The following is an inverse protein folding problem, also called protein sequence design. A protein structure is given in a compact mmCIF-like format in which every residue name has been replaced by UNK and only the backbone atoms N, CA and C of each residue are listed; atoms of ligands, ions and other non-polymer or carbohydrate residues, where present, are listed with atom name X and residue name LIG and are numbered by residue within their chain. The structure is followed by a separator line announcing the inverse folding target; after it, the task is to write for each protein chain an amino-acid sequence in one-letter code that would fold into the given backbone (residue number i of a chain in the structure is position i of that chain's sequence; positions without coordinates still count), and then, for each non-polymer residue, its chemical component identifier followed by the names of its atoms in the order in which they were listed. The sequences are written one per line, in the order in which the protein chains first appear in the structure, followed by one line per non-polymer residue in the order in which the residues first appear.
data_IF_074699007070
#
_entry.id   IF_074699007070
#
_cell.length_a   1.000
_cell.length_b   1.000
_cell.length_c   1.000
_cell.angle_alpha   90.00
_cell.angle_beta   90.00
_cell.angle_gamma   90.00
#
_symmetry.space_group_name_H-M   'P 1'
#
loop_
_entity.id
_entity.type
_entity.pdbx_description
1 polymer ?
#
# COMPACT_ATOMS: atom_id res chain seq x y z
N UNK A 1 -7.67 6.34 10.07
CA UNK A 1 -7.11 7.78 9.65
C UNK A 1 -5.73 7.64 8.73
N UNK A 2 -5.02 7.99 7.79
CA UNK A 2 -4.08 7.73 7.77
C UNK A 2 -3.37 9.54 8.12
N UNK A 3 -2.00 9.25 8.72
CA UNK A 3 -1.47 10.54 9.36
C UNK A 3 -0.21 10.95 8.68
N UNK A 4 -1.13 11.34 7.56
CA UNK A 4 -0.71 12.18 6.63
C UNK A 4 -0.93 13.93 6.42
N UNK A 5 -2.01 14.01 7.56
CA UNK A 5 -2.29 15.34 7.35
C UNK A 5 -3.68 15.61 7.14
N UNK A 6 -3.88 16.65 6.38
CA UNK A 6 -4.17 16.75 4.72
C UNK A 6 -4.47 16.20 3.48
N UNK A 7 -5.36 15.23 3.36
CA UNK A 7 -5.00 14.01 2.41
C UNK A 7 -5.11 14.66 0.92
N UNK A 8 -5.55 16.27 0.72
CA UNK A 8 -5.34 16.70 -0.59
C UNK A 8 -4.01 17.17 -1.02
N UNK A 9 -2.90 17.35 -0.19
CA UNK A 9 -1.85 17.68 -0.16
C UNK A 9 -1.19 16.34 -0.59
N UNK A 10 -2.07 14.99 -0.82
CA UNK A 10 -1.45 13.77 -1.46
C UNK A 10 -2.68 13.68 -2.70
N UNK A 11 -1.55 14.61 -3.98
CA UNK A 11 -2.77 14.62 -5.07
C UNK A 11 -2.31 13.18 -5.64
N UNK A 12 -2.15 12.54 -5.34
CA UNK A 12 -2.14 11.04 -5.76
C UNK A 12 -1.62 9.76 -5.33
N UNK A 13 -2.68 8.21 -5.76
CA UNK A 13 -2.11 7.34 -4.67
C UNK A 13 -0.39 6.98 -4.45
N UNK A 14 0.34 7.11 -5.82
CA UNK A 14 1.63 7.52 -5.87
C UNK A 14 2.77 8.06 -4.91
N UNK A 15 2.22 9.26 -4.66
CA UNK A 15 2.59 9.69 -3.67
C UNK A 15 2.32 9.69 -2.23
N UNK A 16 1.23 9.41 -1.79
CA UNK A 16 0.90 8.45 -0.88
C UNK A 16 1.80 7.50 -0.51
N UNK A 17 1.61 6.27 -1.44
CA UNK A 17 2.43 5.29 -0.98
C UNK A 17 4.47 5.55 -1.05
N UNK A 18 4.51 6.46 -1.56
CA UNK A 18 5.89 7.33 -1.17
C UNK A 18 6.50 7.45 -0.03
N UNK A 19 5.26 8.38 0.11
CA UNK A 19 5.31 9.43 1.82
C UNK A 19 4.91 7.90 2.79
N UNK A 20 4.46 6.56 2.79
CA UNK A 20 4.33 6.06 3.81
C UNK A 20 5.61 5.49 3.47
N UNK A 21 5.96 5.84 2.61
CA UNK A 21 7.56 4.52 2.57
C UNK A 21 7.41 2.73 2.26
N UNK A 22 6.19 2.65 1.29
CA UNK A 22 6.14 1.64 0.64
C UNK A 22 6.46 1.29 -1.07
N UNK A 23 7.74 2.47 -1.29
CA UNK A 23 8.44 2.49 -2.73
C UNK A 23 9.59 1.73 -2.15
N UNK A 24 10.55 0.93 -3.49
CA UNK A 24 11.54 0.88 -3.83
C UNK A 24 12.51 1.94 -3.45
N UNK A 25 13.65 1.88 -3.02
CA UNK A 25 14.44 2.67 -2.54
C UNK A 25 15.28 3.24 -4.04
N UNK A 26 14.98 4.72 -4.69
CA UNK A 26 15.64 5.19 -5.94
C UNK A 26 16.89 5.98 -5.15
N UNK A 27 18.07 5.49 -5.85
CA UNK A 27 19.46 5.81 -6.14
C UNK A 27 20.20 6.41 -7.24
N UNK A 28 20.52 7.72 -7.49
CA UNK A 28 20.83 8.07 -8.65
C UNK A 28 22.23 8.72 -8.47
N UNK A 29 23.36 8.75 -9.18
CA UNK A 29 24.60 9.30 -9.26
C UNK A 29 24.75 9.26 -10.14
N UNK A 30 25.79 10.41 -11.19
CA UNK A 30 26.18 10.45 -12.56
C UNK A 30 25.83 10.13 -13.40
N UNK A 31 24.25 9.61 -13.43
CA UNK A 31 23.04 9.38 -14.59
C UNK A 31 23.16 8.09 -14.39
N UNK A 32 23.77 7.40 -13.72
CA UNK A 32 23.49 5.59 -12.78
C UNK A 32 22.31 5.62 -12.39
N UNK A 33 21.32 5.31 -12.43
CA UNK A 33 19.83 4.42 -11.72
C UNK A 33 19.87 3.62 -11.08
N UNK A 34 19.53 3.35 -9.87
CA UNK A 34 19.65 1.85 -8.88
C UNK A 34 18.68 1.79 -8.30
N UNK A 35 17.40 1.03 -8.63
CA UNK A 35 16.50 0.50 -7.60
C UNK A 35 16.90 -0.35 -6.40
N UNK A 36 16.30 -0.25 -5.13
CA UNK A 36 16.65 -1.18 -4.08
C UNK A 36 15.75 -1.75 -3.73
N UNK A 37 15.75 -2.24 -2.56
CA UNK A 37 14.78 -2.89 -1.21
C UNK A 37 13.92 -1.50 -0.75
N UNK A 38 12.77 -1.40 -0.66
CA UNK A 38 12.30 -0.68 0.23
C UNK A 38 12.72 0.63 0.81
N UNK A 39 12.73 2.02 0.31
CA UNK A 39 13.02 2.85 0.80
C UNK A 39 13.73 3.11 2.51
N UNK A 40 14.44 3.21 2.89
CA UNK A 40 14.65 3.89 4.29
C UNK A 40 14.35 5.15 4.54
N UNK A 41 14.39 6.29 4.32
CA UNK A 41 14.24 7.40 3.78
C UNK A 41 12.72 7.32 4.42
N UNK A 42 11.92 7.51 5.59
CA UNK A 42 10.16 7.40 5.67
C UNK A 42 10.25 7.46 7.28
N UNK A 43 9.28 7.28 7.48
CA UNK A 43 8.47 7.67 9.24
C UNK A 43 8.49 6.11 9.09
N UNK A 44 9.42 5.63 10.54
CA UNK A 44 9.69 4.23 10.64
C UNK A 44 8.31 3.35 11.20
N UNK A 45 7.97 3.98 12.24
CA UNK A 45 6.22 3.40 12.70
C UNK A 45 5.34 3.28 12.00
N UNK A 46 5.05 4.78 11.13
CA UNK A 46 3.92 4.23 9.70
C UNK A 46 3.90 2.93 8.85
N UNK A 47 5.10 3.34 8.27
CA UNK A 47 5.41 2.05 7.68
C UNK A 47 5.69 0.40 8.40
N UNK A 48 6.32 0.34 9.64
CA UNK A 48 6.20 -0.78 10.07
C UNK A 48 4.50 -1.28 10.97
N UNK A 49 4.07 -0.52 10.96
CA UNK A 49 2.37 -0.27 11.20
C UNK A 49 1.39 -0.94 10.27
N UNK A 50 1.66 -0.25 8.55
CA UNK A 50 1.06 -0.85 7.69
C UNK A 50 1.71 -1.89 7.56
N UNK A 51 2.67 -2.03 7.39
CA UNK A 51 3.19 -3.63 7.14
C UNK A 51 2.80 -4.70 7.88
N UNK A 52 2.50 -4.67 9.07
CA UNK A 52 1.98 -5.67 9.97
C UNK A 52 0.91 -6.07 9.62
N UNK A 53 -0.06 -4.31 9.41
CA UNK A 53 -1.47 -4.20 8.99
C UNK A 53 -1.78 -5.01 7.57
N UNK A 54 -0.97 -4.95 7.26
CA UNK A 54 -0.96 -5.37 5.68
C UNK A 54 -0.82 -7.53 5.66
N UNK A 55 -0.28 -7.67 6.50
CA UNK A 55 -0.25 -9.10 6.88
C UNK A 55 -1.18 -9.87 7.23
N UNK A 56 -2.00 -9.09 7.86
CA UNK A 56 -3.24 -9.54 8.60
C UNK A 56 -4.91 -9.03 7.83
N UNK A 57 -4.62 -8.00 7.32
CA UNK A 57 -5.82 -8.07 5.85
C UNK A 57 -6.22 -8.87 5.22
N UNK A 58 -5.49 -9.57 4.57
CA UNK A 58 -6.00 -10.51 4.01
C UNK A 58 -7.22 -11.70 4.34
N UNK A 59 -7.00 -11.56 6.14
CA UNK A 59 -7.60 -12.96 6.78
C UNK A 59 -8.98 -12.37 6.69
N UNK A 60 -9.56 -10.67 6.30
CA UNK A 60 -10.83 -10.25 7.14
C UNK A 60 -10.85 -9.60 6.25
N UNK A 61 -10.09 -9.76 4.92
CA UNK A 61 -10.63 -8.95 3.39
C UNK A 61 -10.72 -9.74 2.19
N UNK A 62 -11.61 -10.52 1.59
CA UNK A 62 -11.49 -11.41 0.80
C UNK A 62 -11.05 -11.06 -0.48
N UNK A 63 -11.00 -9.61 -0.88
CA UNK A 63 -10.34 -9.29 -2.38
C UNK A 63 -8.70 -8.92 -1.98
N UNK A 64 -8.39 -8.96 -0.66
CA UNK A 64 -7.13 -8.54 -0.53
C UNK A 64 -6.31 -9.91 -0.15
N UNK A 65 -7.08 -11.05 0.28
CA UNK A 65 -6.81 -12.03 0.01
C UNK A 65 -6.62 -12.62 -1.30
N UNK A 66 -7.41 -12.28 -2.67
CA UNK A 66 -7.26 -12.63 -4.14
C UNK A 66 -6.05 -11.78 -4.23
N UNK A 67 -6.00 -10.61 -4.17
CA UNK A 67 -4.51 -9.74 -4.18
C UNK A 67 -3.33 -10.62 -4.05
N UNK A 68 -3.46 -10.80 -2.55
CA UNK A 68 -1.83 -11.60 -2.04
C UNK A 68 -1.40 -12.68 -2.24
N UNK A 69 -2.54 -13.77 -2.91
CA UNK A 69 -2.50 -14.67 -3.28
C UNK A 69 -2.19 -14.75 -5.25
N UNK A 70 -2.78 -13.94 -5.95
CA UNK A 70 -2.20 -13.62 -6.97
C UNK A 70 -0.59 -12.89 -6.95
N UNK A 71 -0.37 -12.23 -6.40
CA UNK A 71 1.07 -11.50 -6.25
C UNK A 71 1.85 -12.70 -5.56
N UNK A 72 1.53 -13.61 -4.62
CA UNK A 72 2.21 -14.47 -4.17
C UNK A 72 3.09 -15.57 -5.00
N UNK A 73 1.95 -15.86 -6.25
CA UNK A 73 2.02 -16.78 -7.25
C UNK A 73 3.09 -16.03 -8.63
N UNK A 74 3.29 -14.66 -8.11
CA UNK A 74 4.60 -13.69 -9.10
C UNK A 74 5.32 -13.56 -8.29
N UNK A 75 5.93 -14.29 -7.15
CA UNK A 75 6.93 -13.43 -6.94
C UNK A 75 6.76 -14.37 -5.05
N UNK A 76 7.25 -13.12 -4.33
CA UNK A 76 7.89 -13.64 -2.86
C UNK A 76 6.66 -12.98 -2.16
N UNK A 77 6.75 -13.50 -0.47
CA UNK A 77 5.48 -13.17 0.56
C UNK A 77 5.91 -11.69 0.93
N UNK A 78 6.89 -11.09 0.76
CA UNK A 78 7.30 -9.65 0.92
C UNK A 78 6.42 -9.04 -0.06
N UNK A 79 6.92 -9.12 -1.51
CA UNK A 79 6.09 -8.87 -2.75
C UNK A 79 4.51 -8.68 -2.48
N UNK A 80 4.19 -9.77 -2.31
CA UNK A 80 2.84 -9.93 -2.05
C UNK A 80 2.06 -9.16 -0.94
N UNK A 81 2.82 -9.12 0.61
CA UNK A 81 2.44 -8.22 1.32
C UNK A 81 2.56 -6.42 0.88
N UNK A 82 3.52 -6.14 0.08
CA UNK A 82 3.73 -5.06 -0.20
C UNK A 82 2.78 -4.30 -1.28
N UNK A 83 1.84 -5.42 -2.07
CA UNK A 83 0.61 -4.80 -2.81
C UNK A 83 -0.16 -4.73 -2.04
N UNK A 84 -0.56 -5.85 -0.89
CA UNK A 84 -1.72 -5.58 0.07
C UNK A 84 -1.72 -4.10 0.37
N UNK A 85 -0.47 -3.85 1.00
CA UNK A 85 -0.26 -2.53 1.96
C UNK A 85 -0.16 -1.01 0.87
N UNK A 86 -0.02 -1.21 -0.82
CA UNK A 86 -0.23 -0.53 -1.30
C UNK A 86 -2.09 -0.10 -1.68
N UNK A 87 -2.26 -1.58 -1.88
CA UNK A 87 -3.90 -1.13 -1.56
C UNK A 87 -4.50 -0.80 -1.26
N UNK A 88 -4.35 -0.86 0.15
CA UNK A 88 -4.81 -0.23 1.53
C UNK A 88 -4.82 0.91 1.53
N UNK A 89 -3.78 1.76 1.22
CA UNK A 89 -3.48 3.19 1.03
C UNK A 89 -4.20 3.53 0.17
N UNK A 90 -4.69 2.99 -1.09
CA UNK A 90 -5.46 3.33 -2.00
C UNK A 90 -6.88 3.50 -1.28
N UNK A 91 -7.14 2.87 -0.55
CA UNK A 91 -8.86 2.66 0.33
C UNK A 91 -8.37 3.69 1.05
N UNK A 92 -7.55 4.11 1.81
CA UNK A 92 -7.71 4.70 3.24
C UNK A 92 -7.55 5.68 2.30
N UNK A 93 -6.81 6.60 1.31
CA UNK A 93 -6.68 7.97 0.53
C UNK A 93 -8.21 7.92 0.59
N UNK A 94 -9.09 7.28 -0.23
CA UNK A 94 -10.13 7.26 -1.21
C UNK A 94 -11.13 7.83 0.06
N UNK A 95 -10.92 6.87 0.52
CA UNK A 95 -11.94 6.84 2.23
C UNK A 95 -11.64 8.79 2.84
N UNK A 96 -10.48 9.22 3.32
CA UNK A 96 -10.28 10.22 3.35
C UNK A 96 -10.37 11.41 2.74
N UNK A 97 -10.22 11.26 1.58
CA UNK A 97 -10.66 12.52 0.33
C UNK A 97 -12.10 13.08 0.44
N UNK A 98 -12.62 11.97 0.32
CA UNK A 98 -14.45 11.42 0.01
C UNK A 98 -14.99 11.84 1.28
N UNK A 99 -14.32 11.69 2.96
CA UNK A 99 -15.01 12.14 3.98
C UNK A 99 -16.04 11.04 4.25
N UNK A 100 -16.39 9.79 3.47
CA UNK A 100 -17.26 8.80 3.60
C UNK A 100 -16.82 7.72 4.35
N UNK A 101 -17.64 6.60 4.52
CA UNK A 101 -17.35 5.50 5.24
C UNK A 101 -16.80 4.31 4.27
N UNK A 102 -15.79 3.74 4.85
CA UNK A 102 -15.24 2.80 3.81
C UNK A 102 -16.81 1.70 3.68
N UNK A 103 -16.82 1.44 2.42
CA UNK A 103 -18.15 -0.14 1.91
C UNK A 103 -17.24 -1.02 1.44
N UNK A 104 -17.46 -2.08 1.19
CA UNK A 104 -16.81 -3.16 0.45
C UNK A 104 -17.62 -2.82 -0.43
N UNK A 105 -16.98 -3.82 -2.04
CA UNK A 105 -18.19 -4.23 -3.16
C UNK A 105 -19.13 -5.72 -2.36
N UNK A 106 -19.70 -5.81 -2.63
CA UNK A 106 -20.60 -7.08 -2.63
C UNK A 106 -19.87 -7.67 -3.68
N UNK A 107 -19.40 -9.21 -2.67
CA UNK A 107 -19.23 -10.14 -3.34
C UNK A 107 -19.30 -10.38 -4.96
N UNK A 108 -18.65 -10.18 -6.15
CA UNK A 108 -19.49 -10.65 -7.27
C UNK A 108 -19.56 -12.56 -7.06
N UNK A 109 -20.85 -12.85 -7.10
CA UNK A 109 -20.62 -14.59 -6.96
C UNK A 109 -20.58 -14.99 -8.06
N UNK A 110 -19.12 -15.57 -8.37
CA UNK A 110 -18.85 -16.33 -9.80
C UNK A 110 -19.79 -17.42 -9.91
N UNK A 111 -20.37 -16.73 -11.05
CA UNK A 111 -21.18 -18.02 -11.52
C UNK A 111 -20.53 -19.21 -12.14
#
# INVERSE_FOLDING_TARGET
MLEVGDPERLGSIRRAVSYCGLCSAYRESAGKEQRGPISKKRNKHLQTTLIEAAKIAPLWNTQLAALHAKELERGNRNRATLAVARKMIAYMLAVDKRKADFATLPETKVA
#
